data_IF_892153764846
#
_entry.id   IF_892153764846
#
_cell.length_a   1.000
_cell.length_b   1.000
_cell.length_c   1.000
_cell.angle_alpha   90.00
_cell.angle_beta   90.00
_cell.angle_gamma   90.00
#
_symmetry.space_group_name_H-M   'P 1'
#
loop_
_entity.id
_entity.type
_entity.pdbx_description
1 polymer ?
#
# COMPACT_ATOMS: atom_id res chain seq x y z
N UNK A 1 -5.63 -13.85 -48.87
CA UNK A 1 -5.11 -14.85 -47.85
C UNK A 1 -3.96 -13.95 -46.84
N UNK A 2 -3.51 -13.26 -47.54
CA UNK A 2 -3.15 -12.37 -46.64
C UNK A 2 -3.39 -11.62 -45.67
N UNK A 3 -4.31 -10.77 -45.73
CA UNK A 3 -5.08 -10.64 -44.32
C UNK A 3 -5.25 -11.28 -43.30
N UNK A 4 -5.67 -12.65 -43.72
CA UNK A 4 -5.79 -13.79 -42.42
C UNK A 4 -4.65 -14.32 -41.18
N UNK A 5 -3.74 -14.21 -42.28
CA UNK A 5 -2.33 -14.28 -41.69
C UNK A 5 -1.60 -13.49 -40.79
N UNK A 6 -1.56 -12.38 -41.09
CA UNK A 6 -1.57 -10.90 -40.58
C UNK A 6 -2.30 -10.86 -39.34
N UNK A 7 -3.55 -11.12 -39.76
CA UNK A 7 -4.53 -11.24 -38.14
C UNK A 7 -4.01 -12.32 -37.23
N UNK A 8 -3.45 -13.08 -37.89
CA UNK A 8 -3.43 -14.76 -37.24
C UNK A 8 -2.02 -14.13 -36.48
N UNK A 9 -0.87 -13.96 -37.14
CA UNK A 9 0.52 -13.08 -36.72
C UNK A 9 0.18 -12.42 -35.83
N UNK A 10 -0.57 -11.43 -35.33
CA UNK A 10 -1.04 -10.25 -34.55
C UNK A 10 -1.48 -10.68 -33.30
N UNK A 11 -2.30 -11.84 -33.60
CA UNK A 11 -2.92 -12.64 -32.36
C UNK A 11 -1.56 -12.99 -31.61
N UNK A 12 -1.02 -13.95 -32.18
CA UNK A 12 -0.09 -14.81 -31.21
C UNK A 12 1.30 -13.77 -30.85
N UNK A 13 1.28 -13.06 -31.62
CA UNK A 13 2.82 -11.55 -31.03
C UNK A 13 2.08 -11.26 -29.89
N UNK A 14 0.44 -10.64 -29.47
CA UNK A 14 -0.66 -10.25 -28.33
C UNK A 14 0.25 -11.23 -27.29
N UNK A 15 -0.49 -12.68 -27.63
CA UNK A 15 -0.48 -13.63 -26.63
C UNK A 15 1.18 -14.10 -25.73
N UNK A 16 1.89 -14.11 -26.72
CA UNK A 16 3.15 -13.87 -26.68
C UNK A 16 3.62 -13.17 -25.35
N UNK A 17 3.40 -11.77 -26.00
CA UNK A 17 3.59 -10.44 -25.51
C UNK A 17 3.13 -10.82 -23.62
N UNK A 18 1.65 -10.96 -23.57
CA UNK A 18 0.65 -11.07 -22.55
C UNK A 18 1.64 -12.12 -21.68
N UNK A 19 1.83 -13.47 -21.86
CA UNK A 19 2.86 -14.08 -21.36
C UNK A 19 4.04 -13.95 -20.70
N UNK A 20 4.67 -13.17 -21.50
CA UNK A 20 5.38 -12.46 -21.23
C UNK A 20 5.63 -11.79 -20.16
N UNK A 21 4.71 -10.69 -20.05
CA UNK A 21 4.68 -10.16 -18.90
C UNK A 21 4.25 -10.33 -17.73
N UNK A 22 3.13 -11.54 -17.76
CA UNK A 22 2.53 -12.07 -16.98
C UNK A 22 4.07 -12.81 -15.87
N UNK A 23 4.76 -13.78 -16.44
CA UNK A 23 6.07 -14.18 -15.90
C UNK A 23 6.57 -13.20 -15.23
N UNK A 24 7.09 -11.94 -15.43
CA UNK A 24 7.53 -10.95 -15.26
C UNK A 24 6.81 -10.13 -13.50
N UNK A 25 5.44 -10.33 -13.81
CA UNK A 25 4.72 -9.59 -13.08
C UNK A 25 5.06 -11.36 -12.06
N UNK A 26 4.68 -12.06 -12.08
CA UNK A 26 4.62 -13.63 -11.14
C UNK A 26 6.34 -13.17 -10.50
N UNK A 27 7.07 -13.47 -11.22
CA UNK A 27 8.51 -13.34 -10.53
C UNK A 27 9.10 -11.71 -9.43
N UNK A 28 8.36 -10.57 -9.65
CA UNK A 28 8.03 -9.66 -9.45
C UNK A 28 7.57 -9.83 -7.80
N UNK A 29 6.49 -10.63 -8.19
CA UNK A 29 5.51 -10.62 -6.49
C UNK A 29 6.27 -12.05 -5.58
N UNK A 30 6.85 -12.90 -6.27
CA UNK A 30 7.71 -13.82 -5.78
C UNK A 30 8.76 -13.21 -5.09
N UNK A 31 9.53 -12.20 -5.73
CA UNK A 31 10.64 -11.33 -5.14
C UNK A 31 10.03 -10.48 -3.70
N UNK A 32 9.15 -10.12 -4.35
CA UNK A 32 8.39 -9.23 -2.91
C UNK A 32 7.88 -9.66 -1.59
N UNK A 33 7.55 -11.27 -2.20
CA UNK A 33 7.00 -12.01 -1.14
C UNK A 33 7.98 -12.56 -0.48
N UNK A 34 9.52 -13.05 -1.10
CA UNK A 34 10.62 -13.39 -0.49
C UNK A 34 11.16 -12.50 0.46
N UNK A 35 11.21 -10.92 0.20
CA UNK A 35 11.54 -10.09 0.91
C UNK A 35 10.57 -9.81 1.82
N UNK A 36 9.24 -9.63 1.83
CA UNK A 36 8.33 -9.35 3.15
C UNK A 36 8.70 -10.01 4.42
N UNK A 37 8.87 -9.56 5.19
CA UNK A 37 9.38 -10.35 6.48
C UNK A 37 8.14 -10.87 7.43
N UNK A 38 7.84 -12.45 6.97
CA UNK A 38 7.05 -13.02 7.67
C UNK A 38 6.42 -12.32 9.01
N UNK A 39 7.20 -11.59 9.89
CA UNK A 39 7.37 -11.43 11.17
C UNK A 39 6.21 -10.06 11.29
N UNK A 40 5.89 -9.20 10.29
CA UNK A 40 5.32 -8.28 9.99
C UNK A 40 3.36 -8.41 9.93
N UNK A 41 3.13 -9.56 9.60
CA UNK A 41 2.38 -9.79 9.62
C UNK A 41 2.09 -10.57 10.85
N UNK A 42 2.52 -11.25 11.33
CA UNK A 42 2.36 -11.61 12.81
C UNK A 42 2.42 -10.31 13.81
N UNK A 43 3.48 -9.36 14.07
CA UNK A 43 3.36 -8.31 14.14
C UNK A 43 1.80 -7.22 14.02
N UNK A 44 1.20 -7.44 13.52
CA UNK A 44 -0.34 -6.42 12.73
C UNK A 44 -0.89 -7.72 13.32
N UNK A 45 -0.74 -8.85 13.09
CA UNK A 45 -2.23 -10.29 13.80
C UNK A 45 -2.13 -9.90 15.72
N UNK A 46 -0.66 -9.78 16.11
CA UNK A 46 -0.59 -9.55 17.26
C UNK A 46 -0.55 -8.04 18.17
N UNK A 47 -0.40 -7.26 17.64
CA UNK A 47 -1.15 -6.18 17.86
C UNK A 47 -2.27 -5.70 17.82
N UNK A 48 -3.48 -6.68 17.58
CA UNK A 48 -4.53 -6.62 17.65
C UNK A 48 -5.51 -5.25 16.84
N UNK A 49 -6.46 -5.34 16.49
CA UNK A 49 -7.30 -5.07 15.31
C UNK A 49 -6.89 -3.48 16.76
N UNK A 50 -6.83 -2.40 16.59
CA UNK A 50 -6.54 -1.23 17.37
C UNK A 50 -8.39 -1.02 17.90
N UNK A 51 -8.31 -1.09 19.38
CA UNK A 51 -9.77 -1.02 20.17
C UNK A 51 -10.42 -0.28 19.20
N UNK A 52 -11.85 -0.77 19.00
CA UNK A 52 -12.88 -0.17 17.82
C UNK A 52 -12.69 1.18 18.04
N UNK A 53 -12.03 2.12 17.60
CA UNK A 53 -12.37 3.65 17.90
C UNK A 53 -13.86 4.11 17.19
N UNK A 54 -14.73 3.85 18.48
CA UNK A 54 -15.99 4.10 18.99
C UNK A 54 -15.62 5.67 19.47
N UNK A 55 -16.01 6.30 18.43
CA UNK A 55 -15.42 8.00 18.64
C UNK A 55 -16.14 8.74 19.87
N UNK A 56 -14.98 8.09 20.65
CA UNK A 56 -14.84 8.87 22.29
C UNK A 56 -13.54 8.47 22.80
N UNK A 57 -12.82 9.35 22.52
CA UNK A 57 -12.45 10.68 23.34
C UNK A 57 -11.52 11.53 22.57
N UNK A 58 -12.08 12.76 21.70
CA UNK A 58 -11.18 13.86 21.27
C UNK A 58 -10.46 14.69 22.42
N UNK A 59 -9.43 14.17 22.82
CA UNK A 59 -8.70 15.12 23.67
C UNK A 59 -8.66 16.87 23.87
N UNK A 60 -9.50 16.76 24.91
CA UNK A 60 -10.07 17.93 24.78
C UNK A 60 -8.29 19.54 25.00
N UNK A 61 -7.30 18.76 24.83
CA UNK A 61 -6.35 19.69 24.63
C UNK A 61 -5.77 19.96 22.86
N UNK A 62 -6.62 19.54 22.49
CA UNK A 62 -6.13 20.29 21.19
C UNK A 62 -6.88 21.95 20.56
N UNK A 63 -7.20 22.47 21.82
CA UNK A 63 -7.98 23.92 22.41
C UNK A 63 -7.44 24.99 22.79
N UNK A 64 -6.31 24.46 23.18
CA UNK A 64 -5.38 25.37 24.16
C UNK A 64 -3.78 25.76 23.59
N UNK A 65 -3.98 26.06 22.32
CA UNK A 65 -2.86 26.34 21.26
C UNK A 65 -2.93 27.62 20.48
N UNK A 66 -4.44 28.24 20.98
CA UNK A 66 -4.54 30.06 20.41
C UNK A 66 -4.80 30.68 22.07
N UNK A 67 -3.96 31.44 22.54
CA UNK A 67 -4.31 32.49 23.26
C UNK A 67 -2.78 31.71 24.23
N UNK A 68 -1.61 32.64 24.57
CA UNK A 68 -1.47 33.86 24.13
C UNK A 68 0.00 33.38 25.20
N UNK A 69 1.06 34.20 24.67
CA UNK A 69 2.57 34.83 25.43
C UNK A 69 2.45 34.48 26.64
N UNK A 70 3.69 33.59 26.75
CA UNK A 70 5.03 34.04 28.06
C UNK A 70 5.25 34.52 27.97
N UNK A 71 4.80 35.66 28.82
CA UNK A 71 5.33 37.24 29.16
C UNK A 71 5.93 36.74 30.60
N UNK A 72 7.13 36.63 30.56
CA UNK A 72 8.21 36.90 31.79
C UNK A 72 7.98 38.28 32.22
N UNK A 73 7.16 38.23 34.12
CA UNK A 73 7.43 39.67 34.79
C UNK A 73 7.92 38.79 36.29
N UNK A 74 9.24 38.59 36.76
CA UNK A 74 9.09 39.04 38.24
C UNK A 74 8.58 39.08 39.50
N UNK A 75 8.93 38.24 40.00
CA UNK A 75 9.27 38.52 41.68
C UNK A 75 8.70 37.79 42.66
#
# INVERSE_FOLDING_TARGET
MAGTALGEASRIFTLLHIRKIQRMAQHTLDEIAARFPAHLIDDVNARGLPPDRTLSVWPEKLLDSRNGSYFDSSR
#
